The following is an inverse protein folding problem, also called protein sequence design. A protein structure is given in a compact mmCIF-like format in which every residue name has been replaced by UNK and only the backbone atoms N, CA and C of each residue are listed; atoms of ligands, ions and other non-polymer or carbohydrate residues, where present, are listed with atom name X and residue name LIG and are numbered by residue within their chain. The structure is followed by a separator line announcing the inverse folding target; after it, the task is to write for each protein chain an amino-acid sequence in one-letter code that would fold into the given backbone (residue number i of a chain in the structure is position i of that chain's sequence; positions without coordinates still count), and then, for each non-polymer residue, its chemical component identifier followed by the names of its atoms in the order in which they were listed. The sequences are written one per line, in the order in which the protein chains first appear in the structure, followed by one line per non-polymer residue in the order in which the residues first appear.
data_IF_485986779504
#
_entry.id   IF_485986779504
#
_cell.length_a   1.000
_cell.length_b   1.000
_cell.length_c   1.000
_cell.angle_alpha   90.00
_cell.angle_beta   90.00
_cell.angle_gamma   90.00
#
_symmetry.space_group_name_H-M   'P 1'
#
loop_
_entity.id
_entity.type
_entity.pdbx_description
1 polymer ?
#
# COMPACT_ATOMS: atom_id res chain seq x y z
N UNK A 1 23.62 19.97 -6.58
CA UNK A 1 24.12 18.72 -7.18
C UNK A 1 23.07 18.72 -8.52
N UNK A 2 23.51 18.62 -9.35
CA UNK A 2 22.50 18.59 -10.96
C UNK A 2 21.16 17.85 -11.01
N UNK A 3 20.13 18.38 -11.57
CA UNK A 3 18.66 18.12 -10.91
C UNK A 3 18.54 17.37 -12.59
N UNK A 4 19.06 17.56 -13.72
CA UNK A 4 19.01 16.47 -14.75
C UNK A 4 19.19 14.89 -14.33
N UNK A 5 18.36 14.19 -14.70
CA UNK A 5 19.19 12.65 -14.01
C UNK A 5 19.79 12.08 -15.49
N UNK A 6 19.71 12.70 -16.88
CA UNK A 6 20.45 12.06 -17.94
C UNK A 6 21.78 12.32 -17.91
N UNK A 7 22.46 13.65 -17.28
CA UNK A 7 23.92 14.24 -17.26
C UNK A 7 24.30 13.69 -16.29
N UNK A 8 23.19 12.87 -14.61
CA UNK A 8 23.94 12.64 -13.95
C UNK A 8 24.63 11.21 -14.35
N UNK A 9 23.75 10.30 -14.66
CA UNK A 9 24.04 9.30 -15.38
C UNK A 9 24.71 8.74 -15.98
N UNK A 10 25.07 9.88 -16.99
CA UNK A 10 26.40 10.24 -18.03
C UNK A 10 27.44 10.44 -16.68
N UNK A 11 27.72 10.88 -16.00
CA UNK A 11 28.57 11.73 -14.97
C UNK A 11 28.62 10.20 -14.49
N UNK A 12 28.07 9.34 -14.15
CA UNK A 12 28.18 8.19 -13.46
C UNK A 12 28.72 7.56 -14.50
N UNK A 13 28.83 6.65 -15.30
CA UNK A 13 29.25 6.16 -16.49
C UNK A 13 30.67 6.34 -16.63
N UNK A 14 31.24 7.90 -16.74
CA UNK A 14 32.46 8.65 -17.02
C UNK A 14 33.35 8.92 -15.89
N UNK A 15 33.02 8.22 -14.75
CA UNK A 15 34.18 8.08 -13.69
C UNK A 15 33.45 8.69 -12.11
N UNK A 16 32.32 8.73 -11.92
CA UNK A 16 31.40 9.03 -10.76
C UNK A 16 31.74 8.05 -9.70
N UNK A 17 31.91 6.73 -10.49
CA UNK A 17 32.42 5.53 -10.03
C UNK A 17 33.03 6.13 -9.27
N UNK A 18 34.53 7.14 -8.95
CA UNK A 18 35.68 7.50 -8.19
C UNK A 18 34.86 8.72 -7.31
N UNK A 19 33.71 8.92 -7.45
CA UNK A 19 32.88 9.75 -6.72
C UNK A 19 32.15 8.97 -5.27
N UNK A 20 31.52 7.74 -5.49
CA UNK A 20 31.87 6.56 -4.54
C UNK A 20 33.07 7.08 -3.37
N UNK A 21 34.23 6.23 -4.30
CA UNK A 21 35.38 5.93 -3.62
C UNK A 21 35.95 7.46 -2.54
N UNK A 22 35.61 9.12 -3.66
CA UNK A 22 35.85 10.12 -2.59
C UNK A 22 34.86 10.34 -1.59
N UNK A 23 33.35 9.64 -1.58
CA UNK A 23 32.24 10.01 -1.10
C UNK A 23 32.55 9.40 1.06
N UNK A 24 32.51 8.18 0.11
CA UNK A 24 33.21 6.93 1.18
C UNK A 24 33.89 6.73 2.55
N UNK A 25 34.65 7.50 2.21
CA UNK A 25 35.87 7.78 3.63
C UNK A 25 35.33 9.06 3.90
N UNK A 26 34.72 9.93 3.20
CA UNK A 26 33.72 10.95 4.19
C UNK A 26 32.86 10.50 4.77
N UNK A 27 32.09 9.43 4.92
CA UNK A 27 31.22 9.51 5.75
C UNK A 27 31.75 8.54 7.08
N UNK A 28 33.29 8.08 7.20
CA UNK A 28 33.89 7.61 8.32
C UNK A 28 34.23 8.96 9.46
N UNK A 29 34.93 10.24 8.43
CA UNK A 29 34.71 11.28 9.36
C UNK A 29 34.27 11.90 9.64
N UNK A 30 33.93 11.90 10.97
CA UNK A 30 32.73 12.93 11.58
C UNK A 30 32.08 14.43 11.07
N UNK A 31 33.00 14.93 10.60
CA UNK A 31 32.89 16.59 10.90
C UNK A 31 32.01 16.42 8.88
N UNK A 32 32.62 15.61 7.89
CA UNK A 32 32.16 15.38 6.82
C UNK A 32 31.20 14.66 6.72
N UNK A 33 30.47 13.67 7.68
CA UNK A 33 29.67 12.55 7.68
C UNK A 33 28.40 12.96 7.26
N UNK A 34 27.51 14.06 7.64
CA UNK A 34 26.54 14.40 7.64
C UNK A 34 26.76 15.03 6.06
N UNK A 35 27.42 15.68 5.55
CA UNK A 35 27.10 15.91 4.24
C UNK A 35 27.84 15.11 2.96
N UNK A 36 28.59 13.85 3.60
CA UNK A 36 28.19 12.46 2.83
C UNK A 36 27.29 11.68 2.68
N UNK A 37 26.91 11.75 3.89
CA UNK A 37 25.23 10.99 3.39
C UNK A 37 24.43 11.83 3.32
N UNK A 38 24.17 12.78 2.66
CA UNK A 38 23.22 13.48 2.24
C UNK A 38 23.11 13.15 0.93
N UNK A 39 24.68 13.11 0.52
CA UNK A 39 25.01 13.24 -1.12
C UNK A 39 24.63 11.80 -1.09
N UNK A 40 24.89 10.89 -0.74
CA UNK A 40 24.77 9.37 -0.79
C UNK A 40 22.92 9.54 -1.15
N UNK A 41 22.31 10.09 -0.25
CA UNK A 41 21.04 9.77 0.00
C UNK A 41 20.38 10.59 -1.43
N UNK A 42 20.66 11.73 -2.10
CA UNK A 42 20.57 12.45 -3.18
C UNK A 42 20.76 12.03 -4.27
N UNK A 43 21.71 11.00 -4.02
CA UNK A 43 22.14 10.03 -5.54
C UNK A 43 21.65 8.87 -5.51
N UNK A 44 21.19 8.03 -4.61
CA UNK A 44 20.04 6.90 -4.35
C UNK A 44 18.77 7.28 -4.91
N UNK A 45 18.44 8.53 -4.25
CA UNK A 45 17.03 8.95 -4.95
C UNK A 45 16.68 9.47 -6.58
N UNK A 46 17.77 10.02 -6.83
CA UNK A 46 17.97 10.44 -8.05
C UNK A 46 18.28 9.63 -9.47
N UNK A 47 19.46 8.77 -8.83
CA UNK A 47 20.00 8.02 -9.60
C UNK A 47 19.71 7.10 -10.37
N UNK A 48 19.82 6.58 -11.53
CA UNK A 48 19.12 5.36 -12.07
C UNK A 48 19.26 3.85 -11.32
N UNK A 49 19.08 2.66 -11.75
CA UNK A 49 18.64 1.58 -11.12
C UNK A 49 19.88 0.94 -10.82
N UNK A 50 21.60 0.63 -12.23
CA UNK A 50 22.74 0.71 -12.29
C UNK A 50 23.48 1.50 -10.37
N UNK A 51 22.99 2.92 -10.61
CA UNK A 51 23.64 3.62 -9.95
C UNK A 51 23.46 2.99 -8.40
N UNK A 52 22.05 3.12 -8.22
CA UNK A 52 20.89 2.71 -7.02
C UNK A 52 22.09 1.05 -6.37
N UNK A 53 22.04 0.08 -7.30
CA UNK A 53 22.26 -1.08 -7.57
C UNK A 53 24.02 -1.15 -6.63
N UNK A 54 24.75 -0.47 -7.23
CA UNK A 54 26.27 -0.06 -6.82
C UNK A 54 26.69 1.10 -5.27
N UNK A 55 26.06 1.64 -5.21
CA UNK A 55 25.84 2.27 -3.84
C UNK A 55 25.52 1.13 -2.76
N UNK A 56 24.16 0.44 -3.21
CA UNK A 56 24.17 -0.39 -1.63
C UNK A 56 25.10 -1.55 -2.04
N UNK A 57 25.71 -1.74 -2.83
CA UNK A 57 26.76 -2.76 -2.59
C UNK A 57 27.89 -2.23 -2.22
N UNK A 58 28.45 -0.98 -2.33
CA UNK A 58 30.00 -0.24 -2.02
C UNK A 58 29.72 0.19 -0.66
N UNK A 59 28.15 0.25 0.02
CA UNK A 59 27.94 1.59 0.74
C UNK A 59 27.75 0.68 2.48
N UNK A 60 26.85 -0.40 2.10
CA UNK A 60 26.49 -1.12 2.84
C UNK A 60 26.80 -1.45 4.27
N UNK A 61 28.18 -1.75 3.93
CA UNK A 61 29.58 -2.38 4.53
C UNK A 61 29.94 -1.30 5.33
N UNK A 62 30.02 -0.35 4.99
CA UNK A 62 30.71 1.40 5.44
C UNK A 62 29.62 2.18 6.34
N UNK A 63 28.11 2.27 6.00
CA UNK A 63 27.25 2.19 6.86
C UNK A 63 26.35 1.66 7.86
N UNK A 64 26.23 0.41 8.05
CA UNK A 64 26.23 -0.38 8.50
C UNK A 64 26.58 -0.06 9.96
N UNK A 65 28.32 -0.20 10.10
CA UNK A 65 28.86 0.58 11.84
C UNK A 65 28.75 1.55 11.90
N UNK A 66 28.24 2.84 11.02
CA UNK A 66 27.54 3.94 11.65
C UNK A 66 25.90 3.69 12.02
N UNK A 67 25.35 3.42 10.90
CA UNK A 67 24.23 3.03 11.55
C UNK A 67 23.76 2.94 13.12
N UNK A 68 24.68 1.61 13.33
CA UNK A 68 25.12 0.92 14.70
C UNK A 68 25.56 1.54 15.65
N UNK A 69 26.56 2.51 15.26
CA UNK A 69 27.47 3.64 16.41
C UNK A 69 26.48 4.46 16.72
N UNK A 70 25.44 5.21 15.91
CA UNK A 70 24.80 6.52 15.44
C UNK A 70 23.87 6.44 17.07
N UNK A 71 24.13 5.43 17.82
CA UNK A 71 23.57 5.88 19.07
C UNK A 71 24.16 6.63 20.11
N UNK A 72 25.55 6.98 20.11
CA UNK A 72 26.27 7.47 20.99
C UNK A 72 27.08 8.97 20.62
N UNK A 73 25.91 10.32 20.26
CA UNK A 73 26.06 11.54 20.02
C UNK A 73 25.66 12.19 20.71
N UNK A 74 25.77 13.24 21.21
CA UNK A 74 25.62 14.21 22.43
C UNK A 74 24.27 14.98 21.83
N UNK A 75 23.32 15.82 22.36
CA UNK A 75 22.22 16.92 22.39
C UNK A 75 22.28 17.37 21.05
N UNK A 76 22.46 17.27 20.12
CA UNK A 76 22.46 18.19 18.80
C UNK A 76 21.45 16.90 17.60
N UNK A 77 21.73 15.88 17.91
CA UNK A 77 21.77 14.66 17.19
C UNK A 77 20.60 14.45 16.99
N UNK A 78 20.08 13.75 18.30
CA UNK A 78 18.98 13.02 18.71
C UNK A 78 17.55 13.34 18.81
N UNK A 79 16.90 14.07 18.14
CA UNK A 79 15.83 14.66 17.60
C UNK A 79 15.20 14.51 16.29
N UNK A 80 16.65 14.87 15.77
CA UNK A 80 16.63 15.00 14.33
C UNK A 80 17.15 14.13 13.34
N UNK A 81 18.23 13.00 13.35
CA UNK A 81 18.86 11.94 12.58
C UNK A 81 18.02 11.03 12.86
N UNK A 82 17.57 10.36 14.03
CA UNK A 82 17.56 8.89 14.75
C UNK A 82 16.49 8.24 14.14
N UNK A 83 15.26 8.95 13.58
CA UNK A 83 14.09 8.27 12.57
C UNK A 83 14.67 8.61 11.58
N UNK A 84 14.97 9.29 10.69
CA UNK A 84 15.92 9.65 9.09
C UNK A 84 16.65 8.61 8.88
N UNK A 85 17.40 8.05 9.45
CA UNK A 85 18.80 7.15 9.20
C UNK A 85 17.86 5.42 8.99
N UNK A 86 16.88 5.13 9.83
CA UNK A 86 16.31 4.21 10.10
C UNK A 86 14.87 4.40 8.97
N UNK A 87 14.28 5.01 8.83
CA UNK A 87 13.49 5.38 7.45
C UNK A 87 14.07 4.96 6.01
N UNK A 88 15.21 5.95 6.48
CA UNK A 88 16.16 5.90 4.78
C UNK A 88 16.96 4.60 4.35
N UNK A 89 17.12 4.18 5.19
CA UNK A 89 17.17 2.64 5.44
C UNK A 89 17.22 1.38 5.19
N UNK A 90 15.77 1.61 5.92
CA UNK A 90 14.71 0.64 5.65
C UNK A 90 14.08 0.77 3.59
N UNK A 91 14.10 2.42 3.29
CA UNK A 91 13.80 2.30 1.96
C UNK A 91 14.54 2.25 0.91
N UNK A 92 15.79 1.46 1.67
CA UNK A 92 16.90 1.20 0.63
C UNK A 92 17.25 -0.49 0.72
N UNK A 93 17.25 -1.04 1.91
CA UNK A 93 16.94 -2.42 2.19
C UNK A 93 16.07 -3.31 1.50
N UNK A 94 14.70 -2.65 1.29
CA UNK A 94 13.45 -3.08 0.47
C UNK A 94 14.00 -3.16 -0.88
N UNK A 95 15.08 -2.72 -1.73
CA UNK A 95 15.46 -3.03 -2.63
C UNK A 95 16.57 -4.36 -3.53
N UNK A 96 17.26 -5.25 -2.37
CA UNK A 96 18.11 -6.09 -2.29
C UNK A 96 18.35 -7.21 -2.31
N UNK A 97 17.07 -7.84 -2.63
CA UNK A 97 17.06 -9.68 -2.29
C UNK A 97 16.43 -9.71 -3.89
N UNK A 98 16.84 -10.87 -4.36
CA UNK A 98 16.24 -11.15 -6.02
C UNK A 98 16.21 -12.84 -5.73
N UNK A 99 17.08 -13.77 -5.09
CA UNK A 99 17.17 -15.30 -5.00
C UNK A 99 17.38 -15.31 -3.56
N UNK A 100 16.31 -16.66 -3.44
CA UNK A 100 15.95 -18.02 -2.35
C UNK A 100 14.27 -17.87 -1.95
N UNK A 101 13.78 -18.93 -2.00
CA UNK A 101 13.29 -19.90 -1.32
C UNK A 101 12.59 -20.96 -2.00
N UNK A 102 12.30 -21.84 -0.91
CA UNK A 102 11.70 -23.27 -1.33
C UNK A 102 11.09 -23.65 0.01
N UNK A 103 9.77 -24.88 -0.26
CA UNK A 103 9.15 -25.85 0.95
C UNK A 103 8.08 -25.43 1.33
N UNK A 104 6.90 -26.21 0.98
CA UNK A 104 5.28 -26.13 1.62
C UNK A 104 4.83 -26.11 2.88
N UNK A 105 3.70 -26.14 2.74
CA UNK A 105 2.65 -26.54 3.55
C UNK A 105 1.11 -26.10 3.25
N UNK A 106 -0.36 -26.60 4.08
CA UNK A 106 -1.69 -25.62 4.21
C UNK A 106 -2.05 -24.75 5.52
N UNK A 107 -3.30 -24.66 5.42
CA UNK A 107 -4.97 -25.07 5.14
C UNK A 107 -5.31 -23.80 5.74
N UNK A 108 -5.19 -22.65 3.90
CA UNK A 108 -5.99 -21.91 4.04
C UNK A 108 -7.50 -21.80 3.76
N UNK A 109 -8.04 -23.14 3.38
CA UNK A 109 -9.14 -23.58 3.24
C UNK A 109 -10.23 -23.55 4.44
N UNK A 110 -9.68 -24.07 5.56
CA UNK A 110 -10.30 -24.17 6.96
C UNK A 110 -10.53 -22.62 7.16
N UNK A 111 -10.00 -21.94 7.28
CA UNK A 111 -10.30 -20.76 7.50
C UNK A 111 -11.17 -20.38 6.51
N UNK A 112 -11.49 -20.07 5.07
CA UNK A 112 -12.06 -19.69 4.89
C UNK A 112 -13.46 -20.46 4.58
N UNK A 113 -13.49 -21.94 5.35
CA UNK A 113 -14.77 -22.14 5.61
C UNK A 113 -15.20 -21.62 7.00
N UNK A 114 -14.26 -21.31 7.75
CA UNK A 114 -14.74 -20.78 9.59
C UNK A 114 -14.94 -19.12 8.91
N UNK A 115 -15.30 -18.68 8.46
CA UNK A 115 -15.17 -17.05 7.53
C UNK A 115 -16.42 -17.30 6.55
N UNK A 116 -17.08 -18.69 6.31
CA UNK A 116 -17.85 -18.52 5.12
C UNK A 116 -17.38 -18.06 3.72
N UNK A 117 -17.44 -19.29 3.11
CA UNK A 117 -16.66 -19.29 1.66
C UNK A 117 -17.94 -18.15 0.86
N UNK A 118 -18.95 -18.35 1.12
CA UNK A 118 -19.64 -17.31 -0.08
C UNK A 118 -19.20 -15.56 0.60
N UNK A 119 -18.41 -15.17 1.32
CA UNK A 119 -17.76 -13.81 1.84
C UNK A 119 -16.56 -13.44 1.34
N UNK A 120 -15.74 -14.66 1.26
CA UNK A 120 -14.41 -14.89 0.52
C UNK A 120 -14.29 -14.12 -0.60
N UNK A 121 -13.33 -13.33 -1.21
CA UNK A 121 -13.12 -12.70 -2.05
C UNK A 121 -13.11 -13.11 -3.56
N UNK A 122 -12.11 -14.70 -3.45
CA UNK A 122 -12.54 -15.57 -4.47
C UNK A 122 -13.81 -15.92 -4.91
N UNK A 123 -14.77 -16.35 -3.94
CA UNK A 123 -16.11 -16.76 -3.89
C UNK A 123 -16.77 -15.42 -4.76
N UNK A 124 -17.05 -14.19 -4.41
CA UNK A 124 -17.15 -13.40 -4.69
C UNK A 124 -17.36 -12.88 -5.95
N UNK A 125 -15.75 -13.42 -6.59
CA UNK A 125 -15.26 -12.63 -7.66
C UNK A 125 -15.60 -13.35 -8.56
N UNK A 126 -15.61 -14.90 -8.58
CA UNK A 126 -16.00 -15.91 -9.08
C UNK A 126 -17.42 -15.68 -9.71
N UNK A 127 -18.38 -15.60 -8.52
CA UNK A 127 -19.88 -15.73 -8.72
C UNK A 127 -20.42 -14.55 -9.48
N UNK A 128 -19.41 -12.87 -9.07
CA UNK A 128 -19.76 -11.87 -10.11
C UNK A 128 -19.51 -12.05 -11.35
N UNK A 129 -18.28 -12.67 -11.99
CA UNK A 129 -17.43 -13.07 -13.41
C UNK A 129 -18.91 -13.71 -14.13
N UNK A 130 -19.48 -15.09 -12.97
CA UNK A 130 -20.80 -15.42 -14.07
C UNK A 130 -21.91 -14.76 -14.38
N UNK A 131 -22.22 -13.83 -13.21
CA UNK A 131 -23.14 -13.36 -13.34
C UNK A 131 -22.98 -12.19 -14.09
N UNK A 132 -22.20 -11.68 -13.86
CA UNK A 132 -21.52 -10.36 -15.04
C UNK A 132 -21.45 -10.90 -16.22
N UNK A 133 -21.05 -12.19 -16.75
CA UNK A 133 -21.21 -12.75 -18.32
C UNK A 133 -22.89 -12.99 -18.60
N UNK A 134 -23.33 -13.18 -17.82
CA UNK A 134 -25.01 -13.91 -17.98
C UNK A 134 -25.73 -12.54 -18.26
N UNK A 135 -25.49 -11.70 -17.27
CA UNK A 135 -25.92 -9.90 -17.56
C UNK A 135 -25.53 -9.43 -19.26
N UNK A 136 -24.50 -9.72 -19.50
CA UNK A 136 -23.98 -9.33 -20.78
C UNK A 136 -24.12 -9.62 -22.05
N UNK A 137 -24.82 -11.02 -21.46
CA UNK A 137 -25.39 -11.84 -22.72
C UNK A 137 -26.83 -11.88 -22.92
N UNK A 138 -27.62 -11.42 -21.37
CA UNK A 138 -29.04 -11.04 -21.60
C UNK A 138 -28.89 -9.54 -22.20
N UNK A 139 -28.00 -8.89 -22.00
CA UNK A 139 -27.54 -6.76 -22.40
C UNK A 139 -28.63 -6.75 -23.99
N UNK A 140 -28.76 -7.77 -24.66
CA UNK A 140 -29.83 -7.46 -26.05
C UNK A 140 -30.74 -7.61 -26.08
N UNK A 141 -31.77 -8.07 -24.11
CA UNK A 141 -32.97 -7.81 -24.20
C UNK A 141 -33.37 -6.95 -22.47
N UNK A 142 -32.03 -6.74 -22.07
CA UNK A 142 -31.97 -6.05 -20.72
C UNK A 142 -31.62 -4.54 -20.49
N UNK A 143 -32.79 -3.33 -20.24
CA UNK A 143 -32.69 -2.29 -20.18
C UNK A 143 -31.67 -1.97 -18.92
N UNK A 144 -31.93 -3.05 -18.14
CA UNK A 144 -31.23 -2.23 -16.78
C UNK A 144 -29.77 -3.18 -16.44
N UNK A 145 -29.06 -3.40 -17.45
CA UNK A 145 -27.81 -3.47 -17.11
C UNK A 145 -27.10 -2.81 -16.52
N UNK A 146 -27.30 -1.88 -16.93
CA UNK A 146 -26.38 -0.22 -15.94
C UNK A 146 -26.29 -0.73 -14.69
N UNK A 147 -27.41 -1.00 -14.16
CA UNK A 147 -27.57 -1.11 -12.39
C UNK A 147 -27.18 -2.48 -12.32
N UNK A 148 -27.17 -3.60 -12.85
CA UNK A 148 -26.43 -4.68 -12.66
C UNK A 148 -24.61 -4.27 -12.30
N UNK A 149 -24.57 -4.11 -13.45
CA UNK A 149 -23.13 -3.32 -13.46
C UNK A 149 -22.74 -2.62 -12.37
N UNK A 150 -23.36 -1.76 -11.78
CA UNK A 150 -23.01 -0.75 -10.61
C UNK A 150 -23.24 -1.74 -9.62
N UNK A 151 -23.99 -2.52 -9.26
CA UNK A 151 -24.03 -3.52 -7.73
C UNK A 151 -22.83 -4.70 -8.36
N UNK A 152 -22.77 -4.93 -9.27
CA UNK A 152 -21.39 -5.72 -9.35
C UNK A 152 -19.74 -5.02 -8.95
N UNK A 153 -20.00 -3.69 -9.27
CA UNK A 153 -18.46 -3.10 -8.92
C UNK A 153 -18.37 -2.64 -7.57
N UNK A 154 -19.48 -2.52 -7.29
CA UNK A 154 -19.90 -2.76 -5.60
C UNK A 154 -19.76 -3.74 -4.69
N UNK A 155 -19.46 -5.08 -5.21
CA UNK A 155 -19.65 -6.29 -4.51
C UNK A 155 -18.42 -6.60 -5.09
N UNK A 156 -16.96 -6.53 -6.07
CA UNK A 156 -15.92 -7.28 -5.95
C UNK A 156 -15.02 -5.81 -6.98
N UNK A 157 -13.44 -6.45 -6.61
CA UNK A 157 -12.69 -5.14 -7.75
C UNK A 157 -12.53 -5.74 -9.25
N UNK A 158 -12.71 -6.81 -9.35
CA UNK A 158 -12.52 -7.46 -10.45
C UNK A 158 -13.72 -7.80 -11.21
N UNK A 159 -14.94 -6.76 -10.79
CA UNK A 159 -16.21 -7.49 -11.53
C UNK A 159 -16.83 -6.86 -13.05
N UNK A 160 -15.80 -6.11 -13.68
CA UNK A 160 -15.71 -5.58 -14.94
C UNK A 160 -14.52 -6.48 -15.71
N UNK A 161 -14.60 -7.74 -16.27
CA UNK A 161 -13.68 -8.08 -16.98
C UNK A 161 -13.35 -7.69 -18.40
N UNK A 162 -12.06 -7.33 -18.66
CA UNK A 162 -11.02 -7.24 -19.88
C UNK A 162 -11.36 -8.30 -21.18
N UNK A 163 -12.18 -7.58 -21.46
CA UNK A 163 -12.33 -8.71 -22.81
C UNK A 163 -13.14 -8.64 -24.12
N UNK A 164 -13.90 -8.79 -25.31
CA UNK A 164 -14.46 -8.55 -26.29
C UNK A 164 -15.66 -10.19 -26.50
N UNK A 165 -16.70 -10.13 -26.96
CA UNK A 165 -17.58 -10.85 -27.37
C UNK A 165 -16.64 -11.69 -28.60
N UNK A 166 -16.96 -12.60 -28.44
CA UNK A 166 -16.28 -13.97 -29.41
C UNK A 166 -17.39 -14.78 -29.92
N UNK A 167 -16.74 -15.16 -30.82
CA UNK A 167 -17.69 -15.71 -31.96
C UNK A 167 -17.01 -17.06 -32.66
N UNK A 168 -17.46 -18.21 -32.22
CA UNK A 168 -16.77 -19.05 -33.01
C UNK A 168 -17.80 -19.09 -34.81
N UNK A 169 -17.00 -18.18 -35.77
CA UNK A 169 -17.43 -18.77 -37.34
C UNK A 169 -17.39 -20.13 -37.44
N UNK A 170 -18.90 -20.45 -37.74
CA UNK A 170 -19.29 -22.21 -37.78
C UNK A 170 -19.02 -22.62 -39.37
N UNK A 171 -17.91 -21.78 -40.09
CA UNK A 171 -17.39 -22.49 -41.58
C UNK A 171 -16.06 -22.46 -41.33
N UNK A 172 -15.60 -21.97 -40.66
CA UNK A 172 -13.40 -21.67 -40.59
C UNK A 172 -13.55 -22.14 -39.12
N UNK A 173 -14.43 -22.34 -38.40
CA UNK A 173 -14.07 -22.19 -36.76
C UNK A 173 -12.90 -21.75 -36.00
N UNK A 174 -12.91 -20.40 -36.85
CA UNK A 174 -12.07 -19.48 -36.45
C UNK A 174 -12.93 -18.35 -35.61
N UNK A 175 -11.62 -18.17 -33.81
CA UNK A 175 -12.61 -17.08 -32.92
C UNK A 175 -12.34 -15.67 -33.58
N UNK A 176 -13.70 -15.38 -33.70
CA UNK A 176 -13.78 -14.22 -34.59
C UNK A 176 -14.24 -13.23 -33.31
N UNK A 177 -14.04 -11.83 -33.51
CA UNK A 177 -14.48 -10.78 -32.65
C UNK A 177 -16.53 -10.66 -32.96
N UNK A 178 -17.16 -11.28 -32.33
CA UNK A 178 -18.58 -11.06 -32.54
C UNK A 178 -19.32 -9.47 -32.18
N UNK A 179 -19.48 -9.19 -33.63
CA UNK A 179 -20.40 -8.32 -33.63
C UNK A 179 -21.98 -8.54 -33.26
N UNK A 180 -22.34 -7.65 -31.73
CA UNK A 180 -23.54 -8.46 -31.10
C UNK A 180 -24.75 -7.10 -31.65
N UNK A 181 -24.50 -5.78 -32.80
CA UNK A 181 -25.04 -5.04 -32.71
C UNK A 181 -24.92 -4.01 -31.59
N UNK A 182 -24.35 -4.33 -30.15
CA UNK A 182 -24.24 -3.31 -29.54
C UNK A 182 -23.56 -1.64 -29.88
N UNK A 183 -23.58 -0.51 -28.91
CA UNK A 183 -22.71 0.21 -28.99
C UNK A 183 -21.12 0.18 -28.43
N UNK A 184 -20.56 -0.87 -28.28
CA UNK A 184 -19.70 -1.46 -27.94
C UNK A 184 -19.30 -2.92 -27.96
N UNK A 185 -17.41 -3.01 -28.35
CA UNK A 185 -17.04 -4.29 -28.86
C UNK A 185 -16.11 -4.96 -27.58
N UNK A 186 -15.60 -3.86 -26.54
CA UNK A 186 -15.67 -4.14 -25.22
C UNK A 186 -16.11 -4.09 -23.84
N UNK A 187 -15.87 -5.43 -23.24
CA UNK A 187 -16.50 -4.99 -21.73
C UNK A 187 -17.04 -3.75 -21.30
N UNK A 188 -15.67 -3.26 -20.96
CA UNK A 188 -15.07 -2.42 -20.14
C UNK A 188 -15.92 -0.86 -21.15
N UNK A 189 -15.68 -1.11 -22.14
CA UNK A 189 -16.79 0.15 -22.96
C UNK A 189 -18.39 0.30 -23.27
N UNK A 190 -19.12 -0.70 -22.19
CA UNK A 190 -20.53 -0.36 -22.07
C UNK A 190 -20.57 0.44 -20.86
N UNK A 191 -19.66 0.64 -19.83
CA UNK A 191 -19.78 1.16 -18.82
C UNK A 191 -20.67 2.97 -19.07
N UNK A 192 -19.72 3.47 -19.95
CA UNK A 192 -20.23 4.99 -20.06
C UNK A 192 -21.84 4.65 -20.80
N UNK A 193 -21.67 4.22 -22.23
CA UNK A 193 -23.31 3.86 -22.51
C UNK A 193 -24.75 3.49 -21.57
N UNK A 194 -24.01 2.44 -20.78
CA UNK A 194 -24.93 1.74 -19.28
C UNK A 194 -25.25 3.36 -18.67
N UNK A 195 -24.39 4.11 -18.42
CA UNK A 195 -24.51 5.50 -17.21
C UNK A 195 -25.01 6.53 -17.82
N UNK A 196 -25.21 6.43 -19.04
CA UNK A 196 -25.95 7.35 -19.83
C UNK A 196 -27.52 7.22 -19.54
N UNK A 197 -27.37 5.71 -20.13
CA UNK A 197 -28.98 4.90 -20.09
C UNK A 197 -29.88 5.27 -18.98
N UNK A 198 -28.91 4.99 -17.63
CA UNK A 198 -29.53 5.36 -16.37
C UNK A 198 -29.64 6.85 -15.92
N UNK A 199 -29.14 7.90 -16.41
CA UNK A 199 -29.29 9.43 -16.69
C UNK A 199 -30.15 9.58 -17.53
N UNK A 200 -30.64 9.01 -18.64
CA UNK A 200 -32.12 9.41 -19.09
C UNK A 200 -33.09 8.80 -18.67
N UNK A 201 -33.07 7.36 -17.88
CA UNK A 201 -34.11 7.10 -17.27
C UNK A 201 -35.15 8.27 -16.33
N UNK A 202 -34.03 9.36 -15.72
CA UNK A 202 -34.25 10.44 -14.98
C UNK A 202 -34.71 9.86 -13.23
N UNK A 203 -34.28 8.92 -12.69
CA UNK A 203 -35.06 8.56 -11.40
C UNK A 203 -33.24 9.08 -10.50
N UNK A 204 -33.28 10.56 -9.66
CA UNK A 204 -32.64 10.83 -9.35
C UNK A 204 -31.97 10.25 -8.07
N UNK A 205 -32.51 9.03 -7.71
CA UNK A 205 -31.74 7.91 -6.61
C UNK A 205 -30.76 7.14 -7.22
N UNK A 206 -30.77 7.09 -8.48
CA UNK A 206 -29.45 6.13 -9.75
C UNK A 206 -28.54 6.53 -9.87
N UNK A 207 -28.47 8.00 -9.91
CA UNK A 207 -27.50 9.28 -10.65
C UNK A 207 -25.75 8.87 -10.16
N UNK A 208 -26.29 8.27 -8.43
CA UNK A 208 -24.71 8.33 -7.95
C UNK A 208 -24.08 6.69 -8.68
N UNK A 209 -25.35 5.59 -9.05
CA UNK A 209 -24.96 4.48 -9.83
C UNK A 209 -24.52 4.89 -11.16
N UNK A 210 -25.29 5.71 -11.99
CA UNK A 210 -24.38 6.05 -13.32
C UNK A 210 -22.52 6.76 -12.88
N UNK A 211 -22.58 7.57 -12.14
CA UNK A 211 -21.26 8.12 -11.70
C UNK A 211 -20.71 7.07 -11.21
N UNK A 212 -20.86 5.68 -10.38
CA UNK A 212 -20.03 4.46 -9.84
C UNK A 212 -19.64 3.62 -11.51
N UNK A 213 -20.14 3.77 -12.15
CA UNK A 213 -20.05 3.25 -13.80
C UNK A 213 -19.16 3.94 -14.35
N UNK A 214 -19.21 5.37 -14.15
CA UNK A 214 -17.75 6.51 -15.08
C UNK A 214 -16.64 6.40 -14.40
N UNK A 215 -16.99 6.41 -12.80
CA UNK A 215 -15.20 6.46 -12.28
C UNK A 215 -15.05 5.06 -12.81
N UNK A 216 -15.66 3.64 -12.43
CA UNK A 216 -15.01 2.25 -12.75
C UNK A 216 -13.97 2.21 -14.08
N UNK A 217 -14.98 3.20 -14.86
CA UNK A 217 -14.84 3.28 -16.42
C UNK A 217 -12.98 4.08 -16.65
N UNK A 218 -12.94 5.20 -15.80
CA UNK A 218 -11.79 6.03 -15.55
C UNK A 218 -10.71 5.11 -14.82
N UNK A 219 -10.94 4.85 -13.85
CA UNK A 219 -9.96 3.69 -13.03
C UNK A 219 -9.55 2.62 -13.77
N UNK A 220 -10.67 1.72 -14.74
CA UNK A 220 -9.75 1.10 -15.95
C UNK A 220 -9.36 1.42 -16.35
N UNK A 221 -9.28 2.53 -17.14
CA UNK A 221 -8.48 3.60 -18.40
C UNK A 221 -7.50 3.78 -17.78
N UNK A 222 -7.09 4.14 -16.45
CA UNK A 222 -5.67 4.63 -15.73
C UNK A 222 -6.06 6.30 -16.14
N UNK A 223 -7.35 6.85 -16.08
CA UNK A 223 -7.57 7.95 -15.49
C UNK A 223 -8.06 8.50 -14.68
N UNK A 224 -7.11 8.12 -13.20
CA UNK A 224 -7.29 8.50 -12.26
C UNK A 224 -7.61 9.92 -11.99
N UNK A 225 -7.06 11.03 -12.31
CA UNK A 225 -7.45 12.19 -12.28
C UNK A 225 -9.18 12.30 -12.34
N UNK A 226 -9.36 11.90 -13.74
CA UNK A 226 -11.28 12.33 -14.13
C UNK A 226 -11.97 11.64 -13.28
N UNK A 227 -11.51 10.27 -12.35
CA UNK A 227 -12.62 9.88 -11.77
C UNK A 227 -12.85 10.23 -10.05
N UNK A 228 -11.09 10.79 -9.56
CA UNK A 228 -11.14 11.46 -8.58
C UNK A 228 -12.02 13.10 -8.84
N UNK A 229 -11.94 13.86 -10.07
CA UNK A 229 -12.84 14.73 -10.59
C UNK A 229 -14.37 14.24 -10.06
N UNK A 230 -14.58 13.70 -11.02
CA UNK A 230 -16.24 12.90 -10.82
C UNK A 230 -16.54 12.43 -9.56
N UNK A 231 -15.79 11.86 -8.73
CA UNK A 231 -16.22 11.20 -7.38
C UNK A 231 -16.42 12.77 -6.61
N UNK A 232 -15.35 13.66 -6.39
CA UNK A 232 -15.47 14.52 -6.02
C UNK A 232 -17.07 15.63 -5.90
N UNK A 233 -17.09 15.48 -7.32
CA UNK A 233 -18.34 16.41 -7.91
C UNK A 233 -19.27 15.49 -7.47
N UNK A 234 -19.29 14.16 -7.33
CA UNK A 234 -20.38 13.49 -6.83
C UNK A 234 -21.21 13.39 -5.35
N UNK A 235 -19.22 13.25 -4.39
CA UNK A 235 -20.04 13.79 -3.20
C UNK A 235 -20.43 15.11 -2.57
N UNK A 236 -20.52 16.47 -3.30
CA UNK A 236 -21.22 17.61 -3.21
C UNK A 236 -22.41 17.23 -3.53
N UNK A 237 -23.32 16.13 -4.16
CA UNK A 237 -24.54 15.66 -4.02
C UNK A 237 -25.32 14.76 -2.93
N UNK A 238 -24.06 13.76 -2.80
CA UNK A 238 -23.99 12.66 -1.88
C UNK A 238 -23.25 12.43 -1.16
N UNK A 239 -22.74 13.05 0.19
CA UNK A 239 -21.59 13.10 0.75
C UNK A 239 -21.57 11.56 1.57
N UNK A 240 -22.64 10.79 1.59
CA UNK A 240 -22.48 9.80 2.14
C UNK A 240 -22.04 8.19 1.46
N UNK A 241 -21.40 8.49 0.28
CA UNK A 241 -21.32 7.37 -0.81
C UNK A 241 -19.51 7.26 -0.80
N UNK A 242 -19.72 5.74 0.25
CA UNK A 242 -18.39 5.31 0.30
C UNK A 242 -17.60 5.37 -1.26
N UNK A 243 -17.80 4.68 -2.29
CA UNK A 243 -17.30 4.97 -3.32
C UNK A 243 -16.15 5.89 -3.85
N UNK A 244 -17.25 6.83 -4.00
CA UNK A 244 -16.36 7.90 -4.38
C UNK A 244 -15.69 8.28 -3.42
N UNK A 245 -15.69 8.19 -2.33
CA UNK A 245 -14.38 8.28 -1.20
C UNK A 245 -12.79 7.10 -1.71
N UNK A 246 -13.49 6.03 -2.04
CA UNK A 246 -12.33 4.85 -2.43
C UNK A 246 -11.47 5.38 -3.67
N UNK A 247 -12.64 6.22 -4.68
CA UNK A 247 -12.03 6.41 -6.33
C UNK A 247 -10.94 7.78 -5.83
N UNK A 248 -11.43 9.06 -4.55
CA UNK A 248 -10.14 9.58 -4.10
C UNK A 248 -8.67 8.70 -3.80
N UNK A 249 -8.91 7.90 -2.98
CA UNK A 249 -7.63 7.43 -1.97
C UNK A 249 -6.70 6.66 -3.32
N UNK A 250 -7.64 6.61 -4.61
CA UNK A 250 -6.61 5.88 -5.63
C UNK A 250 -5.30 7.50 -6.23
N UNK A 251 -5.94 8.74 -5.77
CA UNK A 251 -4.74 9.79 -6.42
C UNK A 251 -3.12 9.65 -6.00
N UNK A 252 -2.22 10.35 -5.78
CA UNK A 252 -1.22 10.60 -5.90
C UNK A 252 -1.01 10.97 -4.27
N UNK A 253 -1.80 12.33 -4.12
CA UNK A 253 -1.91 13.20 -2.96
C UNK A 253 -2.15 11.69 -1.41
N UNK A 254 -1.33 11.73 -0.92
CA UNK A 254 -1.54 10.82 0.35
C UNK A 254 -2.10 11.20 1.23
N UNK A 255 -2.08 12.55 1.35
CA UNK A 255 -3.10 13.34 2.59
C UNK A 255 -4.28 13.27 2.52
N UNK A 256 -4.90 13.92 1.18
CA UNK A 256 -6.27 13.97 0.34
C UNK A 256 -6.52 12.22 0.63
N UNK A 257 -5.75 10.82 0.57
CA UNK A 257 -6.15 9.90 -0.08
C UNK A 257 -6.42 9.27 1.83
N UNK A 258 -6.01 9.50 2.67
CA UNK A 258 -6.10 9.22 3.74
C UNK A 258 -6.94 9.97 4.34
N UNK A 259 -7.30 10.97 4.37
CA UNK A 259 -9.04 11.92 4.72
C UNK A 259 -9.88 11.12 3.88
N UNK A 260 -9.60 11.27 2.63
CA UNK A 260 -10.98 10.33 2.09
C UNK A 260 -10.99 8.93 2.73
N UNK A 261 -9.99 7.81 2.81
CA UNK A 261 -10.53 6.83 3.30
C UNK A 261 -10.82 6.93 4.29
N UNK A 262 -10.60 7.80 5.97
CA UNK A 262 -11.42 7.73 7.34
C UNK A 262 -12.78 8.36 7.11
N UNK A 263 -12.92 9.37 5.84
CA UNK A 263 -13.93 9.61 5.86
C UNK A 263 -15.31 8.82 5.26
N UNK A 264 -14.45 7.90 3.86
CA UNK A 264 -15.18 7.30 3.67
C UNK A 264 -16.00 5.73 4.46
N UNK A 265 -14.89 5.59 5.52
CA UNK A 265 -15.09 4.40 6.30
C UNK A 265 -16.47 5.08 7.40
N UNK A 266 -16.52 6.19 7.94
CA UNK A 266 -17.54 6.61 8.38
C UNK A 266 -19.00 6.46 7.55
N UNK A 267 -19.05 6.59 6.47
CA UNK A 267 -20.45 6.34 5.75
C UNK A 267 -21.33 5.33 6.03
N UNK A 268 -22.63 5.75 6.21
CA UNK A 268 -23.55 4.78 6.74
C UNK A 268 -23.60 3.55 6.04
N UNK A 269 -23.88 3.41 4.67
CA UNK A 269 -23.84 2.95 3.83
C UNK A 269 -23.01 2.15 3.25
N UNK A 270 -21.76 1.37 3.55
CA UNK A 270 -20.92 1.33 2.85
C UNK A 270 -20.73 -0.69 2.82
N UNK A 271 -20.46 -1.22 1.79
CA UNK A 271 -20.64 -2.27 1.05
C UNK A 271 -19.03 -2.91 1.72
N UNK A 272 -19.34 -4.74 2.07
CA UNK A 272 -18.05 -5.09 2.51
C UNK A 272 -16.67 -5.02 1.44
N UNK A 273 -17.01 -4.83 0.69
CA UNK A 273 -15.83 -4.74 -0.27
C UNK A 273 -15.00 -3.29 -0.14
N UNK A 274 -15.88 -2.56 -0.38
CA UNK A 274 -15.57 -0.91 -0.21
C UNK A 274 -15.27 -0.44 1.23
N UNK A 275 -15.50 -1.00 2.33
CA UNK A 275 -15.00 -1.02 3.49
C UNK A 275 -13.85 -1.39 4.11
N UNK A 276 -13.45 -2.88 3.07
CA UNK A 276 -11.88 -2.97 3.40
C UNK A 276 -11.08 -2.69 2.40
N UNK A 277 -11.49 -2.23 1.45
CA UNK A 277 -10.62 -0.81 0.26
C UNK A 277 -10.31 0.38 0.67
N UNK A 278 -10.91 0.95 1.38
CA UNK A 278 -10.89 1.86 1.78
C UNK A 278 -10.26 1.99 3.29
N UNK A 279 -9.90 1.07 4.26
CA UNK A 279 -9.31 0.31 5.63
C UNK A 279 -7.84 0.02 4.70
N UNK A 280 -7.55 -0.70 3.94
CA UNK A 280 -5.77 -0.81 3.17
C UNK A 280 -5.80 -0.06 2.83
N UNK A 281 -6.55 1.10 2.25
CA UNK A 281 -6.03 2.50 1.73
C UNK A 281 -5.37 3.52 2.90
N UNK A 282 -6.15 3.32 4.15
CA UNK A 282 -5.82 3.88 5.34
C UNK A 282 -4.42 3.94 5.62
N UNK A 283 -4.65 2.73 6.01
CA UNK A 283 -2.94 1.53 6.65
C UNK A 283 -1.83 2.17 5.89
N UNK A 284 -1.83 1.90 4.13
CA UNK A 284 -0.71 2.34 3.17
C UNK A 284 -0.27 3.65 3.50
N UNK A 285 -1.59 4.61 3.26
CA UNK A 285 -1.07 6.05 3.27
C UNK A 285 -1.06 7.04 4.95
N UNK A 286 -1.11 6.64 6.05
CA UNK A 286 -1.20 6.37 6.89
C UNK A 286 0.42 6.07 7.12
N UNK A 287 1.03 4.71 7.14
CA UNK A 287 2.44 3.89 7.18
C UNK A 287 3.33 4.77 5.57
N UNK A 288 2.70 5.71 4.84
CA UNK A 288 3.88 6.04 4.04
C UNK A 288 4.05 7.65 4.34
N UNK A 289 2.86 8.17 4.96
CA UNK A 289 3.02 9.77 5.57
C UNK A 289 4.13 9.68 7.12
N UNK A 290 3.23 8.45 7.89
CA UNK A 290 4.98 8.30 9.18
C UNK A 290 6.17 8.24 8.02
N UNK A 291 6.30 7.39 7.27
CA UNK A 291 8.01 7.66 6.75
C UNK A 291 8.68 8.72 6.33
N UNK A 292 7.34 9.25 5.63
CA UNK A 292 7.92 10.69 5.52
C UNK A 292 8.12 11.86 6.75
N UNK A 293 7.32 11.54 7.65
CA UNK A 293 7.33 12.87 8.82
C UNK A 293 8.91 12.20 9.25
N UNK A 294 8.88 11.44 9.76
CA UNK A 294 9.83 10.73 10.48
C UNK A 294 11.03 10.54 9.71
N UNK A 295 11.22 11.19 8.42
CA UNK A 295 12.16 11.23 7.26
C UNK A 295 13.04 12.80 7.42
N UNK A 296 11.59 13.33 7.71
CA UNK A 296 12.06 14.71 7.85
C UNK A 296 12.55 15.74 8.98
N UNK A 297 12.23 14.34 9.99
CA UNK A 297 12.33 14.95 11.86
C UNK A 297 14.18 15.37 11.41
N UNK A 298 14.12 16.41 12.26
CA UNK A 298 13.67 17.62 12.75
C UNK A 298 13.17 18.69 12.45
N UNK A 299 13.05 18.59 10.97
CA UNK A 299 13.27 19.89 10.41
C UNK A 299 11.66 20.31 10.80
N UNK A 300 10.96 19.33 10.59
CA UNK A 300 9.56 19.66 10.83
C UNK A 300 8.83 19.64 12.10
N UNK A 301 9.38 20.18 13.48
CA UNK A 301 9.31 20.41 14.79
C UNK A 301 8.70 19.31 15.41
N UNK A 302 8.49 19.89 16.67
CA UNK A 302 7.67 18.72 17.78
C UNK A 302 6.05 18.54 17.78
N UNK A 303 5.17 19.52 16.86
CA UNK A 303 3.99 19.05 16.60
C UNK A 303 3.56 17.73 15.79
N UNK A 304 4.32 18.03 14.12
CA UNK A 304 4.53 17.24 13.25
C UNK A 304 4.84 15.66 13.80
N UNK A 305 5.85 15.87 14.67
CA UNK A 305 6.31 14.52 15.10
C UNK A 305 4.87 13.85 15.91
N UNK A 306 4.58 14.69 16.87
CA UNK A 306 3.35 14.00 17.49
C UNK A 306 2.08 13.57 16.35
N UNK A 307 1.36 14.66 15.46
CA UNK A 307 0.81 13.81 14.24
C UNK A 307 1.55 12.82 13.37
N UNK A 308 2.83 12.53 13.25
CA UNK A 308 3.27 10.89 12.85
C UNK A 308 3.23 10.07 13.81
N UNK A 309 3.00 10.70 15.17
CA UNK A 309 3.02 9.10 16.52
C UNK A 309 1.40 8.88 16.00
N UNK A 310 0.37 9.77 16.05
CA UNK A 310 -0.57 9.51 15.70
C UNK A 310 -1.16 8.81 14.60
N UNK A 311 -0.22 8.61 13.44
CA UNK A 311 -1.09 7.87 12.38
C UNK A 311 -0.16 6.46 12.30
N UNK A 312 0.80 6.47 13.21
CA UNK A 312 1.28 5.32 13.63
C UNK A 312 0.22 4.75 14.38
N UNK A 313 0.04 5.02 15.50
CA UNK A 313 -1.18 4.43 16.46
C UNK A 313 -2.33 3.99 15.71
N UNK A 314 -2.87 4.65 14.86
CA UNK A 314 -4.02 4.67 13.94
C UNK A 314 -3.97 3.70 13.21
N UNK A 315 -3.00 3.42 12.31
CA UNK A 315 -2.67 2.69 11.09
C UNK A 315 -2.67 1.15 11.94
N UNK A 316 -1.89 1.48 13.07
CA UNK A 316 -2.23 -0.02 13.44
C UNK A 316 -2.80 -0.44 14.45
N UNK A 317 -4.16 0.52 14.71
CA UNK A 317 -5.32 -0.15 14.86
C UNK A 317 -6.51 -0.45 13.45
N UNK A 318 -6.29 0.32 12.40
CA UNK A 318 -6.85 -0.34 10.92
C UNK A 318 -6.17 -1.37 11.10
N UNK A 319 -4.72 -1.86 11.04
CA UNK A 319 -4.37 -3.05 10.64
C UNK A 319 -5.08 -4.58 11.45
N UNK A 320 -5.18 -4.07 12.40
CA UNK A 320 -5.81 -5.31 13.48
C UNK A 320 -6.97 -5.63 13.18
N UNK A 321 -8.05 -4.89 12.86
CA UNK A 321 -9.20 -4.46 12.29
C UNK A 321 -9.43 -5.06 11.36
N UNK A 322 -8.78 -4.96 10.24
CA UNK A 322 -8.67 -5.19 8.59
C UNK A 322 -8.31 -7.00 8.61
N UNK A 323 -6.82 -7.18 9.92
CA UNK A 323 -6.93 -8.38 9.55
C UNK A 323 -7.72 -9.16 10.53
N UNK A 324 -8.46 -9.17 11.53
CA UNK A 324 -9.81 -9.51 12.03
C UNK A 324 -10.94 -9.16 11.65
N UNK A 325 -10.86 -8.73 10.80
CA UNK A 325 -12.73 -8.50 9.79
C UNK A 325 -13.06 -9.31 8.25
N UNK A 326 -11.74 -8.87 7.83
CA UNK A 326 -11.14 -9.38 6.25
C UNK A 326 -11.48 -10.34 5.50
N UNK A 327 -12.00 -10.80 4.57
CA UNK A 327 -12.12 -12.25 3.87
C UNK A 327 -10.13 -12.47 4.58
N UNK A 328 -10.29 -14.13 4.84
CA UNK A 328 -8.70 -14.19 4.57
C UNK A 328 -8.13 -14.76 3.00
N UNK A 329 -8.67 -14.72 2.17
CA UNK A 329 -8.22 -14.52 0.89
C UNK A 329 -8.38 -13.51 0.37
N UNK A 330 -8.24 -11.90 0.95
CA UNK A 330 -8.35 -10.81 0.90
C UNK A 330 -6.56 -10.57 0.00
N UNK A 331 -6.82 -10.07 -1.22
CA UNK A 331 -5.89 -9.54 -2.02
C UNK A 331 -4.77 -8.78 -1.41
N UNK A 332 -5.10 -7.95 -0.43
CA UNK A 332 -4.08 -6.97 0.21
C UNK A 332 -3.89 -7.69 1.48
N UNK A 333 -4.59 -8.68 2.49
CA UNK A 333 -4.45 -9.08 3.24
C UNK A 333 -3.10 -9.21 3.77
N UNK A 334 -2.25 -9.47 3.01
CA UNK A 334 -0.26 -9.84 3.24
C UNK A 334 0.32 -8.47 3.42
N UNK A 335 -0.32 -7.54 2.60
CA UNK A 335 0.11 -5.93 2.44
C UNK A 335 -0.09 -5.36 4.04
N UNK A 336 -1.45 -5.25 4.37
CA UNK A 336 -1.91 -5.06 5.67
C UNK A 336 -0.95 -6.19 6.89
N UNK A 337 -1.18 -7.29 6.39
CA UNK A 337 0.38 -7.95 7.54
C UNK A 337 1.27 -7.58 7.57
N UNK A 338 2.32 -7.28 6.54
CA UNK A 338 3.70 -6.42 6.46
C UNK A 338 3.49 -5.24 7.32
N UNK A 339 2.53 -4.32 7.29
CA UNK A 339 2.61 -2.84 8.00
C UNK A 339 1.80 -3.37 9.02
N UNK A 340 1.14 -4.20 10.20
CA UNK A 340 0.96 -4.51 11.13
C UNK A 340 2.39 -4.99 11.79
N UNK A 341 3.19 -6.32 11.18
CA UNK A 341 4.23 -6.62 11.68
C UNK A 341 5.38 -5.32 11.97
N UNK A 342 5.45 -4.40 10.85
CA UNK A 342 6.22 -2.90 11.02
C UNK A 342 6.12 -2.05 12.14
N UNK A 343 4.98 -1.98 11.77
CA UNK A 343 4.06 -1.09 12.58
C UNK A 343 4.24 -1.80 14.60
N UNK A 344 4.02 -2.81 14.58
CA UNK A 344 4.20 -3.37 16.18
C UNK A 344 5.23 -3.44 16.66
N UNK A 345 6.48 -3.57 15.99
CA UNK A 345 8.32 -3.50 16.25
C UNK A 345 8.23 -1.93 16.45
N UNK A 346 7.36 -1.28 15.52
CA UNK A 346 8.12 0.38 15.98
C UNK A 346 7.31 0.97 16.46
N UNK A 347 6.26 0.89 17.08
CA UNK A 347 5.60 1.19 18.29
C UNK A 347 6.21 0.75 19.40
N UNK A 348 6.14 -0.95 19.65
CA UNK A 348 6.34 -2.17 20.98
C UNK A 348 7.60 -2.30 21.34
N UNK A 349 8.32 -2.44 20.03
CA UNK A 349 9.95 -2.86 20.26
C UNK A 349 10.85 -2.78 21.36
N UNK A 350 10.49 -1.99 22.44
CA UNK A 350 11.12 -2.03 23.76
C UNK A 350 10.50 -3.37 24.76
N UNK A 351 9.20 -3.41 23.95
CA UNK A 351 8.15 -3.72 25.21
C UNK A 351 8.33 -5.72 24.56
N UNK A 352 8.79 -5.95 23.19
CA UNK A 352 8.78 -7.30 22.62
C UNK A 352 9.62 -7.66 23.14
N UNK A 353 9.63 -9.71 22.50
CA UNK A 353 10.38 -9.87 23.15
C UNK A 353 11.80 -10.44 22.14
N UNK A 354 12.98 -10.40 22.32
CA UNK A 354 13.93 -10.45 21.02
C UNK A 354 13.42 -11.60 20.04
N UNK A 355 12.73 -12.62 20.42
CA UNK A 355 12.52 -13.68 19.27
C UNK A 355 11.24 -13.25 18.64
N UNK A 356 10.63 -12.10 18.66
CA UNK A 356 9.59 -11.92 18.43
C UNK A 356 8.19 -12.84 18.27
N UNK A 357 8.63 -13.99 19.80
CA UNK A 357 7.16 -14.14 20.27
C UNK A 357 6.14 -13.88 20.08
N UNK A 358 5.90 -13.01 20.71
CA UNK A 358 4.55 -12.14 20.64
C UNK A 358 3.67 -12.29 18.91
N UNK A 359 4.72 -12.18 17.81
CA UNK A 359 4.03 -11.93 16.31
C UNK A 359 4.28 -13.39 15.83
N UNK A 360 5.29 -14.27 16.70
CA UNK A 360 4.61 -15.71 16.30
C UNK A 360 4.01 -16.20 17.07
N UNK A 361 3.33 -16.22 18.05
CA UNK A 361 1.77 -16.86 19.42
C UNK A 361 0.83 -15.87 18.20
N UNK A 362 0.52 -14.95 17.59
CA UNK A 362 -0.39 -14.41 17.13
C UNK A 362 -0.75 -15.41 15.66
N UNK A 363 -2.14 -15.13 15.12
CA UNK A 363 -2.78 -15.72 14.40
C UNK A 363 -2.34 -14.79 12.77
N UNK A 364 -1.48 -13.49 13.09
CA UNK A 364 -0.61 -12.44 12.38
C UNK A 364 0.65 -12.93 12.29
N UNK A 365 1.33 -14.39 12.69
CA UNK A 365 2.42 -15.12 12.34
C UNK A 365 3.54 -14.23 10.87
N UNK A 366 4.46 -13.57 11.25
CA UNK A 366 5.25 -13.96 10.02
C UNK A 366 5.23 -15.47 9.00
N UNK A 367 5.42 -16.26 10.08
CA UNK A 367 5.60 -18.01 9.76
C UNK A 367 3.64 -18.20 9.35
N UNK A 368 2.93 -17.43 9.13
CA UNK A 368 1.87 -17.44 8.49
C UNK A 368 1.61 -16.52 7.63
N UNK A 369 2.59 -15.81 7.10
CA UNK A 369 2.23 -15.18 5.73
C UNK A 369 1.64 -15.47 4.86
N UNK A 370 0.06 -15.34 4.48
CA UNK A 370 -0.87 -16.05 3.48
C UNK A 370 -0.37 -16.16 2.47
N UNK A 371 0.53 -15.17 1.96
CA UNK A 371 1.28 -15.44 0.28
C UNK A 371 2.29 -16.50 -0.01
N UNK A 372 2.97 -17.01 0.69
CA UNK A 372 3.72 -18.12 0.63
C UNK A 372 2.95 -19.36 0.40
N UNK A 373 1.82 -19.64 0.78
CA UNK A 373 0.74 -20.75 0.44
C UNK A 373 -0.40 -20.33 -0.33
N UNK A 374 -0.71 -19.05 -0.45
CA UNK A 374 -2.02 -18.98 -1.61
C UNK A 374 -1.02 -18.77 -2.88
N UNK A 375 -0.27 -17.92 -3.26
CA UNK A 375 0.49 -17.60 -3.98
C UNK A 375 1.14 -18.88 -4.72
N UNK A 376 1.27 -20.30 -3.76
CA UNK A 376 2.43 -21.38 -4.18
C UNK A 376 1.18 -22.03 -4.44
N UNK A 377 0.22 -22.23 -3.85
CA UNK A 377 -1.35 -23.25 -4.33
C UNK A 377 -1.18 -22.80 -5.51
N UNK A 378 -1.52 -22.14 -5.92
CA UNK A 378 -1.70 -21.32 -7.77
C UNK A 378 -0.27 -21.46 -8.76
N UNK A 379 0.32 -21.91 -7.84
CA UNK A 379 1.92 -21.88 -8.78
C UNK A 379 2.32 -20.54 -8.77
N UNK A 380 2.13 -19.26 -8.51
CA UNK A 380 2.63 -17.84 -8.38
C UNK A 380 3.44 -17.69 -7.48
N UNK A 381 4.37 -17.07 -7.96
CA UNK A 381 5.57 -16.37 -7.05
C UNK A 381 4.92 -15.16 -6.51
N UNK A 382 4.94 -15.25 -5.28
CA UNK A 382 4.46 -14.08 -4.42
C UNK A 382 5.56 -12.05 -4.79
N UNK A 383 4.66 -11.50 -5.51
CA UNK A 383 5.42 -10.36 -5.56
C UNK A 383 6.24 -9.86 -4.55
N UNK A 384 7.81 -9.98 -4.95
CA UNK A 384 8.76 -9.30 -4.09
C UNK A 384 8.75 -7.72 -3.93
N UNK A 385 7.64 -7.22 -3.25
CA UNK A 385 7.35 -5.97 -2.99
C UNK A 385 8.32 -5.11 -2.07
N UNK A 386 8.38 -3.99 -2.11
CA UNK A 386 9.40 -3.53 -1.67
C UNK A 386 8.91 -3.62 -0.31
N UNK A 387 7.67 -3.54 0.18
CA UNK A 387 7.15 -3.38 1.76
C UNK A 387 7.50 -4.99 2.23
N UNK A 388 7.02 -5.78 1.35
CA UNK A 388 7.23 -7.07 1.75
C UNK A 388 8.97 -7.38 2.01
N UNK A 389 9.90 -7.20 0.84
CA UNK A 389 11.19 -7.19 1.30
C UNK A 389 11.85 -6.22 3.06
N UNK A 390 11.19 -5.02 2.81
CA UNK A 390 11.39 -4.58 4.15
C UNK A 390 11.21 -5.19 5.58
N UNK A 391 9.67 -5.65 5.58
CA UNK A 391 9.31 -6.48 6.44
C UNK A 391 10.75 -7.95 6.79
N UNK A 392 10.55 -8.56 5.85
CA UNK A 392 11.50 -9.61 5.92
C UNK A 392 12.69 -9.28 6.84
N UNK A 393 13.46 -8.38 6.05
CA UNK A 393 14.78 -7.75 6.71
C UNK A 393 14.50 -6.99 8.22
N UNK A 394 13.19 -6.46 8.59
CA UNK A 394 13.26 -6.15 9.94
C UNK A 394 13.24 -7.17 10.85
N UNK A 395 12.52 -8.32 10.57
CA UNK A 395 11.97 -9.11 10.88
C UNK A 395 13.33 -10.05 11.39
N UNK A 396 14.13 -10.74 10.21
CA UNK A 396 15.70 -11.33 10.14
C UNK A 396 16.42 -10.64 11.02
N UNK A 397 16.68 -9.42 10.89
CA UNK A 397 17.74 -8.88 11.79
C UNK A 397 17.31 -8.22 13.77
N UNK A 398 15.94 -8.32 13.63
CA UNK A 398 15.45 -7.93 14.91
C UNK A 398 16.11 -8.49 16.04
N UNK A 399 16.35 -9.67 15.92
CA UNK A 399 17.09 -10.23 17.49
C UNK A 399 18.23 -10.17 17.20
N UNK A 400 19.61 -9.63 16.66
CA UNK A 400 20.31 -9.11 16.27
C UNK A 400 20.38 -7.90 17.13
N UNK A 401 19.60 -7.32 16.12
CA UNK A 401 20.10 -5.96 16.93
C UNK A 401 19.24 -5.32 18.18
N UNK A 402 18.02 -6.29 18.98
CA UNK A 402 17.33 -6.46 20.07
C UNK A 402 18.67 -6.43 20.74
N UNK A 403 19.54 -7.71 20.47
CA UNK A 403 20.44 -7.95 21.56
C UNK A 403 21.28 -7.14 21.74
N UNK A 404 21.81 -6.61 20.86
CA UNK A 404 22.87 -5.34 20.65
C UNK A 404 22.52 -3.91 21.40
N UNK A 405 22.03 -3.67 21.03
CA UNK A 405 21.03 -1.99 21.01
C UNK A 405 19.73 -2.04 21.94
N UNK A 406 19.78 -2.99 22.84
CA UNK A 406 18.67 -2.98 24.08
C UNK A 406 18.69 -2.85 25.13
N UNK A 407 20.03 -2.26 25.54
CA UNK A 407 20.54 -1.70 26.57
C UNK A 407 20.72 -0.26 26.55
N UNK A 408 21.07 0.12 25.38
CA UNK A 408 21.24 1.48 24.47
C UNK A 408 19.98 2.09 24.84
N UNK A 409 19.12 1.50 24.04
CA UNK A 409 17.64 2.07 23.77
C UNK A 409 16.93 1.95 25.09
N UNK A 410 16.82 1.07 26.30
CA UNK A 410 16.62 0.92 27.39
C UNK A 410 17.14 2.78 28.04
N UNK A 411 18.25 3.01 28.04
CA UNK A 411 19.23 3.66 28.59
C UNK A 411 18.36 5.51 27.78
N UNK A 412 18.12 5.35 26.84
CA UNK A 412 17.75 6.08 26.25
C UNK A 412 16.61 6.80 26.70
N UNK A 413 15.31 5.81 26.54
CA UNK A 413 14.29 5.84 27.43
C UNK A 413 14.24 6.33 29.09
N UNK A 414 14.75 5.95 29.87
CA UNK A 414 14.84 6.51 31.27
C UNK A 414 15.42 7.98 31.29
N UNK A 415 15.78 8.91 30.03
CA UNK A 415 16.34 9.75 30.34
C UNK A 415 14.89 11.26 30.08
N UNK A 416 13.99 10.94 29.06
CA UNK A 416 13.35 11.79 28.98
C UNK A 416 11.96 11.47 29.05
N UNK A 417 11.53 10.56 30.03
CA UNK A 417 10.33 10.74 30.40
C UNK A 417 9.13 11.54 30.75
N UNK A 418 8.65 12.40 29.82
CA UNK A 418 7.76 12.63 29.87
C UNK A 418 7.39 13.43 27.91
N UNK A 419 6.70 12.65 27.53
CA UNK A 419 6.27 12.68 26.50
C UNK A 419 4.74 12.35 26.61
N UNK A 420 3.85 13.28 26.83
CA UNK A 420 2.74 12.74 27.35
C UNK A 420 2.03 12.40 26.19
N UNK A 421 1.17 11.37 26.50
CA UNK A 421 -0.12 10.71 25.38
C UNK A 421 -0.94 11.42 25.00
N UNK A 422 -0.84 11.45 23.57
CA UNK A 422 -1.49 12.37 22.70
C UNK A 422 -2.74 11.60 22.74
N UNK A 423 -4.09 12.62 23.03
CA UNK A 423 -5.11 11.87 22.58
C UNK A 423 -5.52 11.00 21.26
N UNK A 424 -6.09 9.99 21.45
CA UNK A 424 -6.39 9.25 20.21
C UNK A 424 -7.55 9.48 19.48
N UNK A 425 -8.46 10.06 20.47
CA UNK A 425 -9.71 9.66 19.55
C UNK A 425 -9.97 11.93 18.74
N UNK A 426 -9.52 12.66 19.59
CA UNK A 426 -9.10 14.05 19.22
C UNK A 426 -8.62 13.97 17.82
N UNK A 427 -7.90 13.43 17.32
CA UNK A 427 -7.39 12.68 16.24
C UNK A 427 -7.89 13.13 14.93
N UNK A 428 -7.89 11.27 15.42
CA UNK A 428 -9.04 10.27 14.42
C UNK A 428 -10.25 11.68 13.67
N UNK A 429 -11.01 12.94 14.57
CA UNK A 429 -12.18 13.58 14.54
C UNK A 429 -11.44 14.82 13.55
N UNK A 430 -10.35 15.24 14.33
CA UNK A 430 -9.45 16.10 13.35
C UNK A 430 -8.96 15.60 11.55
N UNK A 431 -8.61 14.02 11.12
CA UNK A 431 -8.13 13.54 11.00
C UNK A 431 -9.65 13.62 9.53
N UNK A 432 -10.96 13.30 9.98
CA UNK A 432 -12.06 13.04 9.17
C UNK A 432 -12.59 14.01 9.30
N UNK A 433 -12.19 15.57 9.38
CA UNK A 433 -12.37 16.67 8.98
C UNK A 433 -11.79 16.91 7.46
#
# INVERSE_FOLDING_TARGET
MCVDTILRNKLYERGMHCLLDKILPLVRTESSRYMALRALSTITHHGGAAIRKDIARQTTSALLPLWLASLDLRTILKVVIYPVVRCTSLGGIIRLHRKNSEVDIPPLQERMMDYGLQNCDTFLTLSTSRDFQKAMMDSIKDRNLGLKLAEYILRTEFSIAEGVFQSQDPRSGKIEVGDLGLPFTRWVDALPPCARAIRMGGTPKEEDLADILDIKYHILKQRISNAVELARKGLKRTPDQAYFYYAITLSADHVEGLRAAKKGLKCKHITPFVRFQLMQRAVEHAGDMVIRILQDSPAVGKAKWEEGIAFLMSALDDTKVFVDEAPPDNRHMNTVLYWYILLTITINGPNLSTDLRELQASPLSPSVTHDDNFCRAIDIEAPKTNLRLGQETVVKYYTTAAADFGTVIAKASSEEDRLKTVSHEKLEDDLAA
#
